data_IF_131532129144
#
_entry.id   IF_131532129144
#
_cell.length_a   1.000
_cell.length_b   1.000
_cell.length_c   1.000
_cell.angle_alpha   90.00
_cell.angle_beta   90.00
_cell.angle_gamma   90.00
#
_symmetry.space_group_name_H-M   'P 1'
#
loop_
_entity.id
_entity.type
_entity.pdbx_description
1 polymer ?
#
# COMPACT_ATOMS: atom_id res chain seq x y z
N UNK A 1 6.15 30.42 -3.57
CA UNK A 1 5.44 29.40 -2.81
C UNK A 1 4.84 28.48 -3.97
N UNK A 2 5.36 27.41 -3.23
CA UNK A 2 5.23 25.89 -3.80
C UNK A 2 4.03 25.61 -3.43
N UNK A 3 3.03 25.75 -4.03
CA UNK A 3 1.38 24.98 -3.60
C UNK A 3 1.94 23.23 -3.30
N UNK A 4 2.12 22.73 -2.67
CA UNK A 4 2.10 21.33 -2.03
C UNK A 4 0.94 20.74 -2.04
N UNK A 5 0.65 19.95 -3.82
CA UNK A 5 -0.75 19.48 -3.92
C UNK A 5 -0.86 18.41 -3.00
N UNK A 6 -1.84 18.69 -1.70
CA UNK A 6 -3.02 17.73 -1.26
C UNK A 6 -3.42 16.96 -1.92
N UNK A 7 -2.80 15.94 -2.55
CA UNK A 7 -3.25 14.79 -3.31
C UNK A 7 -4.37 14.10 -2.11
N UNK A 8 -5.60 13.70 -2.63
CA UNK A 8 -6.40 12.69 -1.97
C UNK A 8 -6.04 11.52 -1.22
N UNK A 9 -4.72 11.73 -0.81
CA UNK A 9 -4.30 10.13 -0.28
C UNK A 9 -2.80 10.50 0.64
N UNK A 10 -3.27 11.31 1.80
CA UNK A 10 -3.07 11.41 3.59
C UNK A 10 -3.87 11.03 4.41
N UNK A 11 -3.17 10.34 4.79
CA UNK A 11 -4.09 9.17 5.76
C UNK A 11 -3.40 9.89 7.43
N UNK A 12 -4.13 9.66 8.35
CA UNK A 12 -3.38 9.95 9.29
C UNK A 12 -3.08 8.35 9.76
N UNK A 13 -2.07 7.85 10.22
CA UNK A 13 -1.42 6.59 10.30
C UNK A 13 -0.92 6.77 11.52
N UNK A 14 -1.00 5.96 13.11
CA UNK A 14 -0.52 5.63 14.13
C UNK A 14 0.74 5.36 14.21
N UNK A 15 1.80 5.71 14.90
CA UNK A 15 3.29 4.82 14.78
C UNK A 15 3.24 4.02 15.14
N UNK A 16 2.63 3.12 16.35
CA UNK A 16 2.65 2.12 15.73
C UNK A 16 1.85 0.44 14.39
N UNK A 17 1.21 1.41 13.86
CA UNK A 17 0.78 0.87 12.37
C UNK A 17 2.03 0.99 11.96
N UNK A 18 3.38 1.59 11.60
CA UNK A 18 3.82 2.05 10.63
C UNK A 18 4.66 0.83 10.38
N UNK A 19 5.36 0.79 9.38
CA UNK A 19 6.19 -0.25 9.09
C UNK A 19 7.53 -0.09 8.45
N UNK A 20 8.44 -0.29 7.86
CA UNK A 20 9.44 0.07 6.47
C UNK A 20 8.87 -0.06 5.51
N UNK A 21 9.56 1.28 5.07
CA UNK A 21 9.07 1.73 3.72
C UNK A 21 7.87 2.68 3.32
N UNK A 22 7.45 2.84 5.11
CA UNK A 22 6.23 3.51 4.52
C UNK A 22 6.76 4.94 4.85
N UNK A 23 5.89 6.13 3.85
CA UNK A 23 6.47 7.41 4.02
C UNK A 23 5.31 8.34 4.37
N UNK A 24 6.20 9.05 5.70
CA UNK A 24 5.50 10.10 7.13
C UNK A 24 6.33 11.23 6.57
N UNK A 25 4.93 12.33 7.19
CA UNK A 25 5.77 13.74 7.26
C UNK A 25 5.92 13.67 9.08
N UNK A 26 6.92 13.85 9.15
CA UNK A 26 7.62 13.96 10.41
C UNK A 26 8.49 15.11 10.41
N UNK A 27 7.47 16.16 11.94
CA UNK A 27 8.10 17.35 11.84
C UNK A 27 8.14 18.47 10.73
N UNK A 28 7.48 18.11 9.68
CA UNK A 28 7.45 19.03 8.45
C UNK A 28 7.77 18.46 7.70
N UNK A 29 9.08 17.38 7.87
CA UNK A 29 9.52 16.54 6.42
C UNK A 29 9.32 15.41 6.20
N UNK A 30 9.26 14.94 4.90
CA UNK A 30 8.90 13.41 4.39
C UNK A 30 10.38 12.56 4.84
N UNK A 31 9.80 11.35 5.20
CA UNK A 31 10.74 10.46 5.59
C UNK A 31 10.19 9.21 5.49
N UNK A 32 10.82 8.46 4.93
CA UNK A 32 10.92 6.88 4.64
C UNK A 32 11.27 6.01 6.44
N UNK A 33 10.12 5.53 6.48
CA UNK A 33 10.34 4.44 7.94
C UNK A 33 11.86 3.10 7.70
N UNK A 34 12.83 3.13 8.00
CA UNK A 34 13.28 2.42 7.71
C UNK A 34 13.43 0.81 8.48
N UNK A 35 12.97 0.94 10.22
CA UNK A 35 12.38 0.51 10.67
C UNK A 35 11.55 1.04 12.25
N UNK A 36 10.94 0.09 12.64
CA UNK A 36 10.38 0.59 14.07
C UNK A 36 10.54 -0.05 15.51
N UNK A 37 11.05 0.21 16.01
CA UNK A 37 11.77 -0.50 17.26
C UNK A 37 10.73 -0.52 19.06
N UNK A 38 10.17 -1.07 19.33
CA UNK A 38 9.72 -1.43 20.51
C UNK A 38 11.00 -0.60 21.85
N UNK A 39 10.77 -0.33 22.42
CA UNK A 39 11.64 0.55 23.29
C UNK A 39 11.65 -0.11 24.23
N UNK A 40 11.77 -0.95 25.55
CA UNK A 40 12.01 -1.51 26.87
C UNK A 40 11.87 -0.60 28.07
N UNK A 41 12.50 0.24 28.33
CA UNK A 41 12.39 1.96 29.00
C UNK A 41 11.12 2.56 29.24
N UNK A 42 11.00 2.30 27.64
CA UNK A 42 9.93 3.39 27.25
C UNK A 42 8.10 3.13 26.67
N UNK A 43 7.55 2.00 27.16
CA UNK A 43 6.33 1.21 26.43
C UNK A 43 5.55 1.85 25.65
N UNK A 44 5.25 3.15 25.87
CA UNK A 44 4.57 4.66 25.39
C UNK A 44 5.27 4.90 24.61
N UNK A 45 6.69 4.68 23.89
CA UNK A 45 7.36 5.14 23.15
C UNK A 45 7.77 4.18 22.04
N UNK A 46 8.30 4.57 20.87
CA UNK A 46 8.89 3.46 20.05
C UNK A 46 9.92 4.21 19.03
N UNK A 47 10.92 3.27 18.99
CA UNK A 47 11.99 4.20 18.08
C UNK A 47 11.89 3.73 16.65
N UNK A 48 11.69 5.06 15.77
CA UNK A 48 11.72 5.09 14.43
C UNK A 48 13.38 5.17 13.66
N UNK A 49 13.63 4.48 13.19
CA UNK A 49 14.53 4.26 12.49
C UNK A 49 14.14 5.18 10.98
N UNK A 50 14.75 6.26 10.88
CA UNK A 50 13.62 7.00 9.51
C UNK A 50 14.98 6.97 8.42
N UNK A 51 14.54 7.50 7.60
CA UNK A 51 15.22 8.08 6.19
C UNK A 51 14.75 9.04 5.25
N UNK A 52 15.65 10.37 5.50
CA UNK A 52 15.34 11.63 5.02
C UNK A 52 15.51 11.02 3.54
N UNK A 53 14.66 12.06 2.75
CA UNK A 53 14.88 12.45 0.95
C UNK A 53 15.91 12.70 0.85
N UNK A 54 16.97 11.47 0.36
CA UNK A 54 18.63 12.30 -0.19
C UNK A 54 19.20 12.25 1.42
N UNK A 55 19.34 11.66 2.66
CA UNK A 55 20.04 12.00 3.93
C UNK A 55 20.75 10.29 4.14
N UNK A 56 21.11 10.78 5.10
CA UNK A 56 21.07 9.71 5.80
C UNK A 56 20.17 9.19 6.59
N UNK A 57 20.32 7.62 7.80
CA UNK A 57 19.66 6.90 8.24
C UNK A 57 19.23 7.92 10.02
N UNK A 58 18.53 7.85 10.70
CA UNK A 58 18.19 8.54 11.50
C UNK A 58 17.64 7.83 12.47
N UNK A 59 17.46 8.38 14.34
CA UNK A 59 17.24 7.53 14.99
C UNK A 59 15.76 8.60 15.85
N UNK A 60 14.83 8.24 16.05
CA UNK A 60 13.82 9.27 16.44
C UNK A 60 12.99 8.98 17.81
N UNK A 61 12.33 8.91 18.67
CA UNK A 61 11.96 8.79 19.80
C UNK A 61 10.61 9.18 20.14
N UNK A 62 9.09 8.69 19.32
CA UNK A 62 7.98 9.40 19.43
C UNK A 62 7.04 8.29 20.21
N UNK A 63 6.01 9.17 20.89
CA UNK A 63 5.14 8.83 21.44
C UNK A 63 4.11 7.35 20.28
N UNK A 64 3.77 6.42 20.73
CA UNK A 64 3.43 5.06 20.40
C UNK A 64 2.06 5.46 19.58
N UNK A 65 1.41 5.96 19.92
CA UNK A 65 0.03 6.95 19.88
C UNK A 65 -0.16 8.25 19.13
N UNK A 66 0.75 8.74 18.99
CA UNK A 66 1.18 9.91 18.09
C UNK A 66 0.72 9.37 16.20
N UNK A 67 0.06 10.13 16.01
CA UNK A 67 -0.84 10.63 14.37
C UNK A 67 0.10 11.01 13.83
N UNK A 68 0.78 10.33 12.68
CA UNK A 68 1.61 10.81 11.34
C UNK A 68 0.50 11.26 10.08
N UNK A 69 0.88 12.13 9.46
CA UNK A 69 -0.06 12.71 8.14
C UNK A 69 1.06 11.46 6.99
N UNK A 70 0.52 10.26 6.79
CA UNK A 70 1.42 9.50 6.09
C UNK A 70 1.06 9.18 4.41
N UNK A 71 1.24 8.55 3.65
CA UNK A 71 0.88 7.76 2.54
C UNK A 71 1.35 5.94 2.99
N UNK A 72 0.74 5.45 2.89
CA UNK A 72 0.87 4.10 2.82
C UNK A 72 1.15 3.65 1.62
N UNK A 73 2.21 3.03 1.60
CA UNK A 73 2.63 2.61 0.12
C UNK A 73 2.11 0.83 -0.02
N UNK A 74 1.60 1.43 -1.68
CA UNK A 74 0.36 -0.05 -1.48
C UNK A 74 1.88 -1.18 -1.66
N UNK A 75 1.87 -2.31 -0.81
CA UNK A 75 2.55 -3.34 -0.74
C UNK A 75 2.48 -4.48 -1.66
N UNK A 76 3.16 -5.48 -2.40
CA UNK A 76 2.90 -6.05 -3.43
C UNK A 76 2.69 -8.15 -1.95
N UNK A 77 1.69 -8.20 -1.19
CA UNK A 77 1.96 -9.18 -1.28
C UNK A 77 1.32 -10.78 -1.62
N UNK A 78 1.84 -11.28 -1.39
CA UNK A 78 1.92 -12.68 -1.93
C UNK A 78 0.45 -13.38 -1.68
N UNK A 79 -0.63 -12.98 -2.38
CA UNK A 79 -1.86 -13.35 -1.90
C UNK A 79 -2.28 -14.82 -3.43
N UNK A 80 -2.95 -15.96 -2.37
CA UNK A 80 -3.87 -17.25 -3.06
C UNK A 80 -4.40 -16.25 -4.11
N UNK A 81 -4.34 -17.24 -5.68
CA UNK A 81 -5.15 -16.87 -6.78
C UNK A 81 -6.93 -17.09 -6.35
N UNK A 82 -8.06 -16.82 -6.46
CA UNK A 82 -8.93 -17.36 -6.13
C UNK A 82 -9.25 -18.98 -7.21
N UNK A 83 -8.93 -18.66 -8.51
CA UNK A 83 -8.87 -19.74 -9.55
C UNK A 83 -8.17 -20.62 -9.83
N UNK A 84 -6.77 -20.32 -9.58
CA UNK A 84 -5.66 -21.61 -9.90
C UNK A 84 -5.15 -21.92 -8.48
N UNK A 85 -5.30 -21.50 -7.23
CA UNK A 85 -4.62 -21.04 -5.90
C UNK A 85 -3.24 -20.71 -5.74
N UNK A 86 -2.40 -20.46 -6.93
CA UNK A 86 -1.21 -20.11 -7.45
C UNK A 86 -0.94 -18.51 -6.69
N UNK A 87 0.12 -18.58 -5.43
CA UNK A 87 0.54 -16.96 -4.96
C UNK A 87 0.80 -16.29 -6.23
N UNK A 88 0.31 -14.67 -5.86
CA UNK A 88 0.46 -13.75 -6.68
C UNK A 88 0.69 -12.58 -6.13
N UNK A 89 1.37 -11.64 -6.57
CA UNK A 89 2.13 -10.51 -5.83
C UNK A 89 1.28 -9.23 -6.24
N UNK A 90 0.25 -8.95 -5.36
CA UNK A 90 -0.99 -8.11 -5.58
C UNK A 90 -0.40 -6.94 -4.43
N UNK A 91 -0.53 -5.48 -5.14
CA UNK A 91 -0.40 -4.46 -4.40
C UNK A 91 -1.87 -4.63 -3.19
N UNK A 92 -1.22 -4.57 -2.04
CA UNK A 92 -2.31 -4.45 -0.81
C UNK A 92 -1.99 -3.03 -0.10
N UNK A 93 -2.95 -2.03 -0.04
CA UNK A 93 -3.12 -1.07 1.18
C UNK A 93 -3.56 -1.78 2.35
N UNK A 94 -2.33 -2.02 3.10
CA UNK A 94 -2.74 -2.41 4.48
C UNK A 94 -3.66 -1.77 5.79
N UNK A 95 -3.58 0.10 5.15
CA UNK A 95 -4.95 0.65 5.86
C UNK A 95 -6.74 0.06 5.43
N UNK A 96 -6.82 -0.43 4.22
CA UNK A 96 -8.28 -0.73 3.67
C UNK A 96 -8.16 -2.28 4.11
N UNK A 97 -7.45 -3.32 4.79
CA UNK A 97 -7.56 -4.57 5.08
C UNK A 97 -6.69 -5.58 4.23
N UNK A 98 -6.39 -6.14 4.30
CA UNK A 98 -5.78 -7.38 3.48
C UNK A 98 -6.99 -8.00 2.83
N UNK A 99 -6.76 -8.10 1.17
CA UNK A 99 -7.95 -9.05 0.37
C UNK A 99 -7.62 -10.60 1.05
N UNK A 100 -8.84 -10.98 1.21
CA UNK A 100 -8.34 -12.65 1.23
C UNK A 100 -7.96 -13.76 0.21
N UNK A 101 -8.43 -12.95 -0.95
CA UNK A 101 -8.07 -13.72 -2.17
C UNK A 101 -8.05 -12.84 -3.22
N UNK A 102 -6.92 -12.65 -4.84
CA UNK A 102 -6.93 -12.17 -5.53
C UNK A 102 -7.17 -13.20 -6.74
N UNK A 103 -7.03 -12.39 -8.08
CA UNK A 103 -6.72 -13.30 -9.52
C UNK A 103 -5.99 -12.81 -10.19
N UNK A 104 -5.33 -13.72 -10.67
CA UNK A 104 -4.24 -13.65 -11.49
C UNK A 104 -4.54 -13.55 -12.79
N UNK A 105 -4.07 -12.73 -13.42
CA UNK A 105 -3.59 -12.46 -15.06
C UNK A 105 -4.39 -13.66 -15.90
N UNK A 106 -3.87 -14.82 -15.21
CA UNK A 106 -4.53 -16.02 -16.50
C UNK A 106 -6.21 -16.11 -15.88
N UNK A 107 -6.32 -16.51 -14.71
CA UNK A 107 -7.81 -16.91 -14.43
C UNK A 107 -8.59 -15.62 -14.85
N UNK A 108 -8.12 -13.84 -14.23
CA UNK A 108 -8.91 -12.94 -15.07
C UNK A 108 -9.10 -13.19 -16.85
N UNK A 109 -8.22 -13.70 -17.44
CA UNK A 109 -8.14 -13.73 -19.13
C UNK A 109 -9.68 -14.35 -19.00
N UNK A 110 -9.76 -15.70 -18.35
CA UNK A 110 -10.88 -16.65 -18.60
C UNK A 110 -12.14 -16.41 -18.20
N UNK A 111 -12.55 -15.30 -17.30
CA UNK A 111 -13.67 -14.79 -16.93
C UNK A 111 -13.86 -13.60 -17.73
N UNK A 112 -13.19 -13.27 -18.35
CA UNK A 112 -13.32 -11.74 -19.16
C UNK A 112 -14.01 -12.56 -21.06
N UNK A 113 -12.59 -13.71 -21.09
CA UNK A 113 -13.62 -14.60 -22.32
C UNK A 113 -14.83 -14.78 -22.30
N UNK A 114 -15.47 -15.43 -20.74
CA UNK A 114 -16.74 -16.18 -20.48
C UNK A 114 -17.85 -15.12 -20.54
N UNK A 115 -17.65 -13.63 -20.49
CA UNK A 115 -18.40 -12.73 -20.73
C UNK A 115 -18.43 -11.92 -21.49
N UNK A 116 -17.42 -12.31 -22.70
CA UNK A 116 -17.01 -11.61 -24.06
C UNK A 116 -18.56 -12.32 -24.39
N UNK A 117 -19.95 -12.20 -24.26
CA UNK A 117 -20.91 -12.41 -25.70
C UNK A 117 -20.36 -12.22 -26.87
N UNK A 118 -20.39 -13.14 -27.57
CA UNK A 118 -19.85 -13.38 -29.28
C UNK A 118 -21.16 -11.88 -29.43
N UNK A 119 -20.73 -11.10 -30.02
CA UNK A 119 -21.60 -10.41 -31.03
C UNK A 119 -21.63 -11.11 -32.45
N UNK A 120 -23.12 -12.05 -32.51
CA UNK A 120 -22.73 -12.53 -33.90
C UNK A 120 -22.98 -11.34 -34.77
N UNK A 121 -21.91 -11.06 -35.55
CA UNK A 121 -21.71 -11.01 -37.29
C UNK A 121 -22.98 -10.50 -37.60
N UNK A 122 -23.92 -10.00 -37.53
CA UNK A 122 -24.91 -9.40 -38.40
C UNK A 122 -25.22 -10.06 -40.06
N UNK A 123 -25.99 -10.84 -41.14
CA UNK A 123 -25.40 -11.48 -41.84
C UNK A 123 -25.85 -9.80 -43.16
N UNK A 124 -25.20 -8.96 -43.37
CA UNK A 124 -25.17 -8.39 -44.78
C UNK A 124 -25.93 -8.83 -45.74
N UNK A 125 -27.43 -9.07 -45.86
CA UNK A 125 -27.94 -9.38 -46.80
C UNK A 125 -27.64 -8.56 -47.95
N UNK A 126 -27.65 -9.60 -49.31
CA UNK A 126 -27.41 -9.13 -50.58
C UNK A 126 -28.82 -8.22 -50.94
N UNK A 127 -28.58 -7.03 -51.43
CA UNK A 127 -29.77 -6.92 -52.72
C UNK A 127 -28.55 -5.55 -53.58
#
# INVERSE_FOLDING_TARGET
>A
MTAVTMGQGSQPIRTDELHRRDEVLLFGQLVEIADVQPVRDFPTCVNLVILPRGGQPRETLVPRDMLLLGMRLPRLLPLPCGGCKTPVRTPVDLAQSVPSETVCTGCRGRIVEGTARLTSPAPAGRY
#
